data_IF_004181301751
#
_entry.id   IF_004181301751
#
_cell.length_a   1.000
_cell.length_b   1.000
_cell.length_c   1.000
_cell.angle_alpha   90.00
_cell.angle_beta   90.00
_cell.angle_gamma   90.00
#
_symmetry.space_group_name_H-M   'P 1'
#
loop_
_entity.id
_entity.type
_entity.pdbx_description
1 polymer ?
#
# COMPACT_ATOMS: atom_id res chain seq x y z
N UNK A 1 -20.82 -39.04 2.72
CA UNK A 1 -21.87 -39.63 1.85
C UNK A 1 -23.04 -39.93 3.04
N UNK A 2 -22.68 -40.75 3.79
CA UNK A 2 -23.86 -41.38 4.85
C UNK A 2 -24.18 -39.84 5.49
N UNK A 3 -23.39 -39.17 6.41
CA UNK A 3 -23.54 -38.14 7.00
C UNK A 3 -24.38 -36.76 6.66
N UNK A 4 -24.50 -36.23 4.99
CA UNK A 4 -24.93 -35.42 4.31
C UNK A 4 -26.28 -35.82 3.51
N UNK A 5 -26.40 -37.08 3.56
CA UNK A 5 -27.19 -37.81 2.67
C UNK A 5 -27.64 -37.51 0.83
N UNK A 6 -25.84 -37.57 0.43
CA UNK A 6 -25.60 -37.24 -0.94
C UNK A 6 -25.17 -38.42 -1.57
N UNK A 7 -24.86 -38.45 -2.74
CA UNK A 7 -24.48 -39.35 -3.16
C UNK A 7 -22.69 -39.59 -3.87
N UNK A 8 -22.37 -40.15 -3.70
CA UNK A 8 -20.45 -40.31 -3.93
C UNK A 8 -20.68 -40.19 -5.47
N UNK A 9 -21.12 -39.70 -6.23
CA UNK A 9 -20.49 -38.41 -7.35
C UNK A 9 -20.76 -37.04 -7.35
N UNK A 10 -21.68 -37.03 -6.23
CA UNK A 10 -21.97 -35.66 -6.15
C UNK A 10 -20.58 -35.02 -4.92
N UNK A 11 -20.34 -36.09 -4.16
CA UNK A 11 -19.07 -35.69 -3.22
C UNK A 11 -17.87 -35.50 -4.06
N UNK A 12 -17.72 -36.50 -4.98
CA UNK A 12 -16.36 -36.27 -6.16
C UNK A 12 -16.52 -35.14 -6.96
N UNK A 13 -17.71 -34.68 -7.45
CA UNK A 13 -17.81 -33.39 -7.72
C UNK A 13 -17.19 -32.05 -7.31
N UNK A 14 -17.85 -32.21 -6.42
CA UNK A 14 -16.89 -30.98 -5.40
C UNK A 14 -15.81 -31.10 -4.96
N UNK A 15 -15.44 -32.14 -4.70
CA UNK A 15 -13.79 -32.40 -4.91
C UNK A 15 -13.23 -31.88 -5.94
N UNK A 16 -13.59 -32.67 -6.71
CA UNK A 16 -12.80 -31.78 -7.91
C UNK A 16 -13.02 -30.55 -7.99
N UNK A 17 -14.22 -29.95 -8.00
CA UNK A 17 -14.24 -28.13 -8.18
C UNK A 17 -13.35 -27.51 -7.14
N UNK A 18 -13.26 -28.20 -5.41
CA UNK A 18 -12.15 -27.45 -4.68
C UNK A 18 -10.67 -27.68 -5.13
N UNK A 19 -10.42 -29.05 -6.20
CA UNK A 19 -9.38 -28.92 -6.81
C UNK A 19 -9.02 -28.27 -7.41
N UNK A 20 -10.20 -28.19 -8.51
CA UNK A 20 -9.75 -26.95 -9.56
C UNK A 20 -9.42 -25.48 -9.33
N UNK A 21 -10.32 -25.18 -7.75
CA UNK A 21 -10.20 -23.70 -7.62
C UNK A 21 -8.40 -23.27 -6.53
N UNK A 22 -7.90 -24.79 -6.40
CA UNK A 22 -6.79 -24.71 -5.32
C UNK A 22 -7.05 -24.67 -4.34
N UNK A 23 -8.18 -25.18 -3.62
CA UNK A 23 -8.32 -25.07 -2.42
C UNK A 23 -8.16 -26.56 -1.34
N UNK A 24 -7.78 -27.17 -2.43
CA UNK A 24 -7.90 -28.82 -1.69
C UNK A 24 -6.66 -29.55 -2.45
N UNK A 25 -5.57 -30.60 -2.55
CA UNK A 25 -4.65 -31.27 -3.07
C UNK A 25 -5.44 -32.99 -2.90
N UNK A 26 -5.66 -34.04 -3.87
CA UNK A 26 -5.89 -35.11 -3.65
C UNK A 26 -4.57 -36.01 -4.01
N UNK A 27 -4.05 -36.41 -2.87
CA UNK A 27 -2.82 -37.78 -2.94
C UNK A 27 -3.46 -39.11 -3.13
N UNK A 28 -2.90 -39.38 -3.92
CA UNK A 28 -3.51 -40.73 -4.41
C UNK A 28 -2.85 -42.04 -2.75
N UNK A 29 -4.03 -42.77 -2.99
CA UNK A 29 -4.47 -43.62 -1.70
C UNK A 29 -4.17 -43.45 -0.33
N UNK A 30 -3.90 -42.34 -0.07
CA UNK A 30 -3.86 -41.21 1.63
C UNK A 30 -5.02 -40.75 1.80
N UNK A 31 -5.76 -39.80 0.65
CA UNK A 31 -6.72 -38.99 0.94
C UNK A 31 -6.83 -37.47 0.65
N UNK A 32 -7.74 -36.56 0.40
CA UNK A 32 -8.29 -34.97 0.01
C UNK A 32 -7.09 -34.10 1.11
N UNK A 33 -6.70 -33.44 0.90
CA UNK A 33 -5.78 -32.58 2.32
C UNK A 33 -6.45 -30.85 1.77
N UNK A 34 -7.26 -30.13 2.85
CA UNK A 34 -6.81 -28.82 2.63
C UNK A 34 -5.68 -28.69 2.12
N UNK A 35 -5.31 -27.85 1.18
CA UNK A 35 -4.29 -26.58 1.37
C UNK A 35 -4.17 -25.41 1.99
N UNK A 36 -3.80 -25.04 3.15
CA UNK A 36 -3.62 -23.80 3.09
C UNK A 36 -2.97 -23.16 2.61
N UNK A 37 -3.86 -22.19 1.90
CA UNK A 37 -4.01 -21.64 0.62
C UNK A 37 -2.49 -20.87 1.21
N UNK A 38 -1.80 -21.35 0.13
CA UNK A 38 -0.54 -19.99 -0.10
C UNK A 38 -1.23 -18.86 -0.39
N UNK A 39 -0.95 -17.70 0.28
CA UNK A 39 -1.71 -16.54 -0.12
C UNK A 39 -1.71 -16.04 -1.91
N UNK A 40 -2.80 -15.72 -2.43
CA UNK A 40 -2.69 -16.02 -3.90
C UNK A 40 -1.53 -15.33 -4.34
N UNK A 41 -1.14 -15.95 -5.67
CA UNK A 41 0.02 -15.07 -5.85
C UNK A 41 -0.31 -13.96 -6.63
N UNK A 42 -0.83 -13.07 -5.67
CA UNK A 42 -0.45 -11.62 -5.79
C UNK A 42 0.20 -11.04 -6.24
N UNK A 43 0.48 -10.15 -6.88
CA UNK A 43 1.75 -9.01 -7.17
C UNK A 43 2.79 -9.21 -6.12
N UNK A 44 3.69 -9.79 -6.50
CA UNK A 44 5.17 -10.49 -5.86
C UNK A 44 5.78 -8.94 -5.51
N UNK A 45 5.88 -7.97 -5.10
CA UNK A 45 6.98 -7.41 -5.25
C UNK A 45 8.13 -7.46 -4.69
N UNK A 46 9.08 -7.56 -5.41
CA UNK A 46 10.55 -7.58 -4.97
C UNK A 46 11.21 -6.41 -4.46
N UNK A 47 11.04 -6.14 -3.33
CA UNK A 47 11.33 -4.81 -2.73
C UNK A 47 12.69 -4.51 -1.80
N UNK A 48 13.23 -6.06 -1.88
CA UNK A 48 14.75 -5.87 -1.15
C UNK A 48 16.21 -5.94 -1.96
N UNK A 49 15.26 -5.71 -3.62
CA UNK A 49 16.77 -4.61 -4.05
C UNK A 49 16.82 -3.22 -4.44
N UNK A 50 17.56 -2.63 -4.63
CA UNK A 50 17.44 -1.14 -5.08
C UNK A 50 16.78 -0.72 -6.48
N UNK A 51 16.85 -2.11 -7.58
CA UNK A 51 15.62 -2.33 -8.85
C UNK A 51 14.39 -2.26 -8.55
N UNK A 52 14.30 -3.24 -7.44
CA UNK A 52 12.90 -2.60 -6.96
C UNK A 52 11.92 -2.29 -6.09
N UNK A 53 12.94 -1.73 -5.73
CA UNK A 53 12.43 -0.11 -4.69
C UNK A 53 12.26 0.99 -5.87
N UNK A 54 13.01 0.87 -6.96
CA UNK A 54 12.87 2.08 -8.59
C UNK A 54 11.63 1.39 -8.98
N UNK A 55 10.91 0.46 -9.14
CA UNK A 55 10.41 0.11 -10.02
C UNK A 55 8.71 0.30 -9.20
N UNK A 56 9.07 -0.32 -7.38
CA UNK A 56 7.63 0.64 -6.79
C UNK A 56 7.13 2.00 -6.90
N UNK A 57 8.26 2.79 -7.28
CA UNK A 57 8.25 4.25 -6.79
C UNK A 57 7.89 4.54 -8.26
N UNK A 58 8.33 4.39 -9.09
CA UNK A 58 7.73 4.78 -10.69
C UNK A 58 6.02 3.53 -10.69
N UNK A 59 5.64 2.93 -10.32
CA UNK A 59 4.43 2.52 -10.30
C UNK A 59 3.47 3.34 -9.34
N UNK A 60 3.94 3.67 -8.13
CA UNK A 60 3.15 4.93 -7.16
C UNK A 60 3.33 6.21 -7.89
N UNK A 61 4.38 6.11 -8.66
CA UNK A 61 3.85 7.60 -9.64
C UNK A 61 2.84 7.76 -10.19
N UNK A 62 2.38 6.66 -11.46
CA UNK A 62 1.30 6.17 -12.62
C UNK A 62 -0.24 6.43 -11.21
N UNK A 63 0.25 5.66 -10.07
CA UNK A 63 -0.76 5.74 -9.37
C UNK A 63 -1.28 6.40 -8.34
N UNK A 64 -0.56 6.67 -7.37
CA UNK A 64 -1.64 7.95 -6.61
C UNK A 64 -1.02 9.51 -7.03
N UNK A 65 -0.54 9.68 -7.97
CA UNK A 65 -0.88 10.75 -9.13
C UNK A 65 -2.14 11.33 -9.50
N UNK A 66 -2.69 10.13 -9.47
CA UNK A 66 -3.83 10.35 -10.06
C UNK A 66 -5.01 9.57 -9.30
N UNK A 67 -4.82 9.48 -8.35
CA UNK A 67 -5.30 9.07 -6.89
C UNK A 67 -5.68 10.29 -5.73
N UNK A 68 -4.83 10.85 -6.25
CA UNK A 68 -4.62 12.29 -5.08
C UNK A 68 -5.59 13.37 -6.39
N UNK A 69 -5.48 13.52 -7.55
CA UNK A 69 -6.55 14.39 -8.42
C UNK A 69 -7.98 13.60 -8.26
N UNK A 70 -8.29 12.37 -8.06
CA UNK A 70 -9.56 11.77 -7.79
C UNK A 70 -10.21 12.68 -6.36
N UNK A 71 -8.99 12.27 -5.28
CA UNK A 71 -9.77 12.57 -3.98
C UNK A 71 -9.65 13.77 -4.05
N UNK A 72 -8.73 14.62 -4.05
CA UNK A 72 -9.55 16.25 -4.65
C UNK A 72 -10.98 16.45 -4.90
N UNK A 73 -11.11 15.76 -6.09
CA UNK A 73 -12.57 15.73 -6.76
C UNK A 73 -13.89 15.37 -5.81
N UNK A 74 -13.43 13.80 -4.57
CA UNK A 74 -14.33 13.24 -4.83
C UNK A 74 -14.35 13.39 -3.09
N UNK A 75 -13.79 13.41 -2.40
CA UNK A 75 -13.36 13.37 -0.89
C UNK A 75 -14.65 13.93 -0.11
N UNK A 76 -14.71 13.16 0.54
CA UNK A 76 -15.40 13.43 2.35
C UNK A 76 -14.57 14.54 2.86
N UNK A 77 -15.66 15.38 3.48
CA UNK A 77 -15.21 16.10 4.76
C UNK A 77 -14.46 15.14 5.30
N UNK A 78 -15.26 14.20 6.01
CA UNK A 78 -14.57 13.09 6.52
C UNK A 78 -13.50 12.55 6.93
N UNK A 79 -13.13 12.25 5.66
CA UNK A 79 -12.03 11.83 4.68
C UNK A 79 -10.53 13.12 5.02
N UNK A 80 -11.47 13.85 4.69
CA UNK A 80 -10.36 14.89 4.77
C UNK A 80 -9.84 15.24 6.41
N UNK A 81 -10.77 15.08 7.48
CA UNK A 81 -10.33 15.13 8.56
C UNK A 81 -9.61 14.03 8.86
N UNK A 82 -10.02 12.60 8.36
CA UNK A 82 -8.98 11.62 8.33
C UNK A 82 -7.54 11.96 8.10
N UNK A 83 -7.76 12.36 6.91
CA UNK A 83 -6.21 12.23 6.36
C UNK A 83 -5.19 13.71 7.07
N UNK A 84 -6.04 14.71 7.89
CA UNK A 84 -5.37 15.56 8.34
C UNK A 84 -4.81 14.78 10.06
N UNK A 85 -5.34 14.11 10.69
CA UNK A 85 -5.17 12.92 11.57
C UNK A 85 -4.11 11.95 11.22
N UNK A 86 -4.08 11.95 10.32
CA UNK A 86 -2.98 10.84 9.54
C UNK A 86 -1.68 11.70 9.82
N UNK A 87 -1.20 13.30 9.47
CA UNK A 87 -0.37 13.50 9.14
C UNK A 87 -0.05 14.41 10.68
N UNK A 88 -1.13 14.45 11.63
CA UNK A 88 -0.90 15.19 12.70
C UNK A 88 -0.16 14.05 13.64
N UNK A 89 -0.58 13.02 13.69
CA UNK A 89 0.22 11.17 14.20
C UNK A 89 1.69 11.53 13.54
N UNK A 90 1.88 11.73 12.31
CA UNK A 90 3.04 11.84 11.50
C UNK A 90 3.99 12.71 12.22
N UNK A 91 3.40 13.61 12.37
CA UNK A 91 4.39 15.15 13.14
C UNK A 91 4.77 14.56 14.42
N UNK A 92 3.62 14.17 15.45
CA UNK A 92 3.90 13.98 16.28
C UNK A 92 4.96 12.25 17.28
N UNK A 93 5.37 11.86 15.87
CA UNK A 93 5.72 10.82 16.38
C UNK A 93 7.60 11.28 15.65
N UNK A 94 7.26 12.25 14.59
CA UNK A 94 8.69 12.77 14.12
C UNK A 94 9.45 13.18 15.47
N UNK A 95 8.45 14.11 16.10
CA UNK A 95 9.18 15.18 17.07
C UNK A 95 9.72 13.69 18.51
N UNK A 96 8.56 12.88 18.47
CA UNK A 96 9.35 11.88 19.34
C UNK A 96 10.22 10.43 18.55
N UNK A 97 11.40 11.23 17.74
CA UNK A 97 11.89 10.50 16.61
C UNK A 97 11.46 9.01 17.08
N UNK A 98 10.44 8.60 16.63
CA UNK A 98 9.54 8.06 16.50
C UNK A 98 9.63 7.01 14.73
N UNK A 99 9.23 6.02 14.55
CA UNK A 99 8.91 5.61 13.32
C UNK A 99 7.32 6.29 12.62
N UNK A 100 7.74 6.85 11.45
CA UNK A 100 6.75 7.52 10.89
C UNK A 100 5.89 6.77 9.76
N UNK A 101 6.29 5.90 9.82
CA UNK A 101 5.90 5.01 8.78
C UNK A 101 4.56 4.53 8.23
N UNK A 102 4.09 3.51 9.37
CA UNK A 102 2.88 3.36 9.51
C UNK A 102 1.92 4.59 9.35
N UNK A 103 2.32 6.24 10.13
CA UNK A 103 1.36 7.19 9.41
C UNK A 103 1.17 7.52 8.40
N UNK A 104 2.17 7.10 7.41
CA UNK A 104 2.51 7.95 5.99
C UNK A 104 1.34 6.86 5.15
N UNK A 105 2.40 5.50 5.32
CA UNK A 105 1.25 4.95 4.60
C UNK A 105 -0.29 4.70 4.44
N UNK A 106 -0.55 4.83 5.56
CA UNK A 106 -2.35 5.52 5.88
C UNK A 106 -2.37 6.79 5.16
N UNK A 107 -1.95 7.12 5.54
CA UNK A 107 -2.25 8.91 4.56
C UNK A 107 -2.62 8.65 3.35
N UNK A 108 -1.17 7.95 2.43
CA UNK A 108 -1.44 7.78 1.21
C UNK A 108 -2.51 6.21 1.13
N UNK A 109 -3.13 5.44 1.72
CA UNK A 109 -4.22 5.10 1.92
C UNK A 109 -5.84 5.69 1.64
N UNK A 110 -5.59 6.65 2.71
CA UNK A 110 -6.95 7.08 2.84
C UNK A 110 -6.94 8.34 1.49
N UNK A 111 -5.74 8.81 0.90
CA UNK A 111 -6.04 9.45 -0.45
C UNK A 111 -6.32 8.33 -1.39
N UNK A 112 -6.15 6.90 -1.50
CA UNK A 112 -6.65 5.63 -2.48
C UNK A 112 -8.12 5.43 -2.22
N UNK A 113 -8.56 5.21 -1.09
CA UNK A 113 -9.61 5.78 -0.79
C UNK A 113 -10.97 6.99 -1.24
N UNK A 114 -10.56 7.90 -0.99
CA UNK A 114 -11.06 9.07 -1.10
C UNK A 114 -11.16 9.28 -2.67
N UNK A 115 -10.61 8.32 -3.72
CA UNK A 115 -10.64 8.22 -4.87
C UNK A 115 -12.46 7.64 -5.32
N UNK A 116 -13.07 7.22 -4.09
CA UNK A 116 -14.26 6.51 -4.54
C UNK A 116 -14.32 5.24 -5.55
N UNK A 117 -12.95 4.68 -6.09
CA UNK A 117 -12.88 3.46 -6.50
C UNK A 117 -11.82 2.36 -5.35
N UNK A 118 -12.37 1.43 -5.56
CA UNK A 118 -11.92 0.40 -4.78
C UNK A 118 -10.86 -0.46 -5.16
N UNK A 119 -10.34 -0.07 -6.56
CA UNK A 119 -9.31 -0.69 -7.25
C UNK A 119 -7.99 0.01 -6.27
N UNK A 120 -7.92 1.18 -6.31
CA UNK A 120 -7.18 2.36 -6.02
C UNK A 120 -6.63 1.67 -4.63
N UNK A 121 -7.71 1.87 -3.56
CA UNK A 121 -7.29 1.35 -2.38
C UNK A 121 -6.83 -0.26 -1.93
N UNK A 122 -7.74 -1.44 -2.59
CA UNK A 122 -6.68 -2.29 -2.63
C UNK A 122 -5.54 -2.66 -3.40
N UNK A 123 -5.33 -2.03 -4.31
CA UNK A 123 -3.71 -1.73 -4.73
C UNK A 123 -2.57 -1.37 -3.69
N UNK A 124 -3.20 -0.41 -3.10
CA UNK A 124 -2.49 0.34 -2.40
C UNK A 124 -2.61 -0.65 -0.88
N UNK A 125 -3.44 -1.25 -0.70
CA UNK A 125 -3.07 -2.02 0.72
C UNK A 125 -2.53 -3.15 -0.01
N UNK A 126 -2.24 -3.78 -0.79
CA UNK A 126 -1.81 -4.83 -1.00
C UNK A 126 -0.26 -4.77 -1.45
N UNK A 127 0.20 -3.36 -1.91
CA UNK A 127 1.47 -2.59 -1.77
C UNK A 127 2.21 -2.48 -0.29
N UNK A 128 1.12 -2.54 0.87
CA UNK A 128 1.51 -2.71 2.00
C UNK A 128 2.87 -1.73 2.01
N UNK A 129 3.60 -2.43 3.31
CA UNK A 129 5.11 -1.88 3.42
C UNK A 129 6.05 -1.95 2.62
N UNK A 130 5.78 -2.67 1.24
CA UNK A 130 6.38 -2.37 -0.06
C UNK A 130 6.72 -0.69 -0.43
N UNK A 131 5.14 0.30 0.05
CA UNK A 131 4.96 1.68 -0.35
C UNK A 131 6.08 2.61 0.23
N UNK A 132 6.82 2.20 1.22
CA UNK A 132 7.81 3.21 2.07
C UNK A 132 8.91 2.28 2.35
N UNK A 133 9.92 2.46 1.06
CA UNK A 133 11.06 2.26 0.64
C UNK A 133 12.43 2.72 1.61
N UNK A 134 12.01 3.73 2.77
CA UNK A 134 13.24 4.70 3.13
C UNK A 134 12.99 3.92 4.47
N UNK A 135 13.23 2.48 4.84
CA UNK A 135 13.56 1.68 5.93
C UNK A 135 13.98 0.55 5.96
N UNK A 136 14.25 -0.01 4.51
CA UNK A 136 15.43 -0.75 4.49
C UNK A 136 16.43 -1.22 3.97
N UNK A 137 17.03 -0.39 3.22
CA UNK A 137 17.83 -0.62 2.67
C UNK A 137 19.26 0.60 3.84
N UNK A 138 18.84 1.85 4.44
CA UNK A 138 19.97 2.42 4.87
C UNK A 138 19.51 3.12 5.68
N UNK A 139 18.49 2.69 7.00
CA UNK A 139 18.19 3.09 8.25
C UNK A 139 19.69 3.33 8.52
N UNK A 140 20.41 1.97 8.52
CA UNK A 140 21.61 1.87 9.71
C UNK A 140 22.70 2.92 9.19
N UNK A 141 22.75 3.41 8.28
CA UNK A 141 23.63 3.81 7.80
C UNK A 141 23.78 5.71 8.15
N UNK A 142 22.76 5.98 8.07
CA UNK A 142 22.05 7.56 8.67
C UNK A 142 22.13 7.96 9.71
N UNK A 143 23.00 8.70 10.13
CA UNK A 143 22.07 9.63 11.66
C UNK A 143 21.25 9.64 11.93
N UNK A 144 20.39 9.54 13.35
CA UNK A 144 19.46 9.74 13.51
C UNK A 144 18.63 12.09 12.33
N UNK A 145 19.83 12.82 13.19
CA UNK A 145 19.44 14.06 12.44
C UNK A 145 19.17 13.86 11.31
N UNK A 146 19.85 13.13 10.16
CA UNK A 146 19.14 13.12 8.82
C UNK A 146 18.05 12.37 8.59
N UNK A 147 17.51 11.27 9.67
CA UNK A 147 16.26 10.84 9.41
C UNK A 147 15.37 11.69 9.34
N UNK A 148 15.78 12.74 10.81
CA UNK A 148 14.53 13.53 11.05
C UNK A 148 14.23 14.69 10.25
N UNK A 149 15.52 15.15 9.62
CA UNK A 149 15.67 16.03 8.31
C UNK A 149 15.17 15.62 7.14
N UNK A 150 14.90 14.16 7.03
CA UNK A 150 14.11 14.07 5.86
C UNK A 150 12.64 13.51 6.13
N UNK A 151 12.04 13.45 7.40
CA UNK A 151 11.07 12.91 7.90
C UNK A 151 10.35 14.41 7.93
N UNK A 152 11.01 15.40 8.13
CA UNK A 152 10.10 16.88 8.28
C UNK A 152 10.07 17.78 6.30
N UNK A 153 11.02 17.22 5.82
CA UNK A 153 10.55 17.83 4.41
C UNK A 153 9.46 16.59 3.49
N UNK A 154 9.18 15.50 4.09
CA UNK A 154 8.11 14.97 3.55
C UNK A 154 7.26 15.33 4.34
N UNK A 155 7.44 15.57 5.14
CA UNK A 155 5.29 16.21 6.16
C UNK A 155 5.25 17.26 5.30
N UNK A 156 6.29 18.21 5.14
CA UNK A 156 5.97 19.43 4.38
C UNK A 156 5.00 19.20 2.83
N UNK A 157 5.97 18.02 2.32
CA UNK A 157 4.99 17.63 1.07
C UNK A 157 3.85 17.43 1.16
N UNK A 158 4.22 16.17 2.38
CA UNK A 158 2.33 16.08 2.79
C UNK A 158 1.43 16.95 3.01
N UNK A 159 2.20 17.48 3.42
CA UNK A 159 0.61 19.36 3.73
C UNK A 159 0.86 19.96 2.49
N UNK A 160 1.48 19.92 1.78
CA UNK A 160 0.47 20.43 -0.08
C UNK A 160 -0.16 19.77 -0.15
N UNK A 161 0.19 18.45 -0.42
CA UNK A 161 -0.89 17.83 -0.82
C UNK A 161 -2.53 17.67 -0.22
N UNK A 162 -2.41 17.29 1.07
CA UNK A 162 -3.40 17.82 1.98
C UNK A 162 -3.98 19.19 1.68
N UNK A 163 -3.15 19.93 1.30
CA UNK A 163 -3.77 21.18 1.48
C UNK A 163 -4.53 21.79 -0.75
N UNK A 164 -4.18 21.02 -1.21
CA UNK A 164 -4.49 21.21 -2.77
C UNK A 164 -5.77 20.09 -2.76
N UNK A 165 -6.14 19.14 -2.10
CA UNK A 165 -7.06 18.03 -2.04
C UNK A 165 -8.31 18.81 -1.07
N UNK A 166 -7.83 19.60 0.14
CA UNK A 166 -9.11 20.24 0.83
C UNK A 166 -9.21 21.41 -0.02
N UNK A 167 -8.47 22.54 -0.88
CA UNK A 167 -8.97 23.30 -1.39
C UNK A 167 -10.02 22.41 -3.00
N UNK A 168 -10.12 21.39 -3.51
CA UNK A 168 -10.95 20.39 -4.40
C UNK A 168 -9.64 20.64 -5.03
N UNK A 169 -8.67 21.12 -5.56
CA UNK A 169 -7.88 21.23 -6.36
C UNK A 169 -7.20 20.08 -7.50
N UNK A 170 -7.59 19.54 -8.10
CA UNK A 170 -7.27 18.21 -8.94
C UNK A 170 -5.93 18.53 -9.38
N UNK A 171 -5.21 19.06 -9.95
CA UNK A 171 -4.30 19.53 -10.55
C UNK A 171 -3.12 19.98 -10.21
N UNK A 172 -3.17 20.56 -8.77
CA UNK A 172 -2.61 21.18 -7.64
C UNK A 172 -2.29 19.51 -6.86
N UNK A 173 -3.05 19.04 -6.61
CA UNK A 173 -2.81 17.71 -5.65
C UNK A 173 -2.11 16.54 -6.33
N UNK A 174 -2.21 16.29 -7.54
CA UNK A 174 -1.94 15.69 -9.01
C UNK A 174 -0.18 16.37 -8.39
N UNK A 175 0.18 17.06 -9.09
CA UNK A 175 1.23 18.10 -9.14
C UNK A 175 2.59 17.75 -7.24
N UNK A 176 1.44 18.36 -6.30
CA UNK A 176 2.24 18.07 -5.48
C UNK A 176 2.62 16.10 -5.25
N UNK A 177 1.68 15.32 -5.50
CA UNK A 177 1.88 14.02 -5.12
C UNK A 177 2.89 13.30 -6.04
N UNK A 178 3.28 13.82 -7.50
CA UNK A 178 4.28 14.05 -8.33
C UNK A 178 5.66 14.29 -7.74
N UNK A 179 5.47 15.93 -6.82
CA UNK A 179 6.89 16.03 -6.74
C UNK A 179 7.34 15.02 -5.21
N UNK A 180 6.18 15.29 -4.35
CA UNK A 180 6.65 14.00 -3.08
C UNK A 180 7.26 13.20 -3.40
N UNK A 181 6.79 12.04 -4.33
CA UNK A 181 7.16 10.70 -4.79
C UNK A 181 8.96 11.32 -5.47
N UNK A 182 8.69 12.12 -6.94
CA UNK A 182 9.88 12.16 -6.86
C UNK A 182 10.82 12.55 -6.07
N UNK A 183 10.66 13.33 -5.28
CA UNK A 183 11.96 13.81 -4.03
C UNK A 183 12.09 12.49 -3.18
N UNK A 184 11.06 11.59 -3.13
CA UNK A 184 11.03 10.86 -2.24
C UNK A 184 12.07 9.42 -2.71
N UNK A 185 11.75 9.38 -4.57
CA UNK A 185 12.81 8.39 -5.19
C UNK A 185 14.59 9.27 -5.34
N UNK A 186 14.19 10.37 -5.62
CA UNK A 186 15.92 11.01 -5.92
C UNK A 186 16.68 11.03 -4.11
N UNK A 187 15.78 11.25 -3.53
CA UNK A 187 16.33 11.01 -2.04
C UNK A 187 17.04 9.61 -1.75
N UNK A 188 16.25 8.49 -2.60
CA UNK A 188 17.09 7.51 -2.09
C UNK A 188 17.91 7.09 -3.40
N UNK A 189 18.00 7.69 -4.57
CA UNK A 189 19.06 7.66 -5.32
C UNK A 189 20.28 8.59 -5.49
N UNK A 190 20.54 9.57 -4.90
CA UNK A 190 21.45 9.63 -4.21
C UNK A 190 22.64 9.23 -3.61
N UNK A 191 21.98 7.84 -3.16
CA UNK A 191 23.24 6.97 -1.81
C UNK A 191 23.50 5.62 -2.65
N UNK A 192 23.03 5.46 -4.01
CA UNK A 192 23.63 4.21 -5.10
C UNK A 192 24.05 4.73 -5.61
#
# INVERSE_FOLDING_TARGET
>A
VQEHGVSRTVVREAISKLQASGLVETRHGIGTFVIERAPEQGLRLNVDTALGVRSILELRLGLETQAAALAAQRRSEQQLLQMRQALDDYQRLLDNNDSCVEADRRFHLLIAEATGNVCFSEIMQHLGSAMIPRNRLNAAERGAADLSKLGQLAHLEHEAILNAIKRQDADAARAAMWLHLTNSRDRFSAQG
#
